data_IF_146809430642
#
_entry.id   IF_146809430642
#
_cell.length_a   1.000
_cell.length_b   1.000
_cell.length_c   1.000
_cell.angle_alpha   90.00
_cell.angle_beta   90.00
_cell.angle_gamma   90.00
#
_symmetry.space_group_name_H-M   'P 1'
#
loop_
_entity.id
_entity.type
_entity.pdbx_description
1 polymer ?
#
# COMPACT_ATOMS: atom_id res chain seq x y z
N UNK A 1 13.37 12.42 -4.97
CA UNK A 1 12.40 12.84 -4.54
C UNK A 1 11.57 11.66 -3.87
N UNK A 2 11.58 11.70 -2.72
CA UNK A 2 10.59 10.67 -1.82
C UNK A 2 9.51 10.36 -1.75
N UNK A 3 8.69 9.57 -2.45
CA UNK A 3 7.22 10.18 -2.66
C UNK A 3 6.81 9.78 -0.74
N UNK A 4 6.59 10.93 -0.64
CA UNK A 4 5.94 10.88 0.75
C UNK A 4 4.97 10.42 1.01
N UNK A 5 4.53 10.23 2.48
CA UNK A 5 2.76 10.07 2.68
C UNK A 5 2.22 11.13 2.28
N UNK A 6 1.97 11.51 1.06
CA UNK A 6 1.42 12.41 0.71
C UNK A 6 -0.27 12.08 0.04
N UNK A 7 -0.90 12.95 0.49
CA UNK A 7 -2.20 13.09 0.14
C UNK A 7 -2.74 12.09 -1.70
N UNK A 8 -1.84 11.83 -2.53
CA UNK A 8 -1.33 11.98 -3.69
C UNK A 8 -1.46 9.82 -3.22
N UNK A 9 -0.41 9.76 -2.90
CA UNK A 9 0.05 8.61 -2.51
C UNK A 9 -0.80 7.72 -1.47
N UNK A 10 -1.56 8.19 -0.51
CA UNK A 10 -3.00 7.65 0.05
C UNK A 10 -4.05 7.26 -0.90
N UNK A 11 -4.37 8.17 -1.52
CA UNK A 11 -5.64 8.11 -2.97
C UNK A 11 -4.89 6.85 -3.50
N UNK A 12 -3.75 6.88 -4.07
CA UNK A 12 -3.56 5.72 -5.06
C UNK A 12 -3.73 4.42 -4.04
N UNK A 13 -3.14 4.35 -2.96
CA UNK A 13 -3.25 2.94 -2.19
C UNK A 13 -4.70 2.83 -1.79
N UNK A 14 -5.41 3.87 -1.25
CA UNK A 14 -7.16 4.12 -1.69
C UNK A 14 -7.85 3.17 -2.86
N UNK A 15 -7.56 3.55 -3.83
CA UNK A 15 -7.92 2.85 -5.56
C UNK A 15 -7.39 1.80 -5.35
N UNK A 16 -6.27 0.83 -5.08
CA UNK A 16 -5.32 -0.05 -5.60
C UNK A 16 -6.11 -0.97 -4.26
N UNK A 17 -6.70 -0.54 -3.14
CA UNK A 17 -6.93 -1.54 -2.00
C UNK A 17 -8.41 -1.80 -2.25
N UNK A 18 -9.10 -0.63 -3.30
CA UNK A 18 -10.54 -0.67 -3.81
C UNK A 18 -10.47 -1.36 -5.03
N UNK A 19 -9.93 -1.89 -5.89
CA UNK A 19 -9.49 -2.43 -6.80
C UNK A 19 -9.01 -4.21 -6.30
N UNK A 20 -8.26 -4.44 -5.33
CA UNK A 20 -8.34 -5.70 -4.91
C UNK A 20 -8.66 -6.07 -4.32
N UNK A 21 -9.34 -5.33 -3.51
CA UNK A 21 -10.28 -5.76 -2.30
C UNK A 21 -11.96 -5.71 -2.43
N UNK A 22 -12.01 -4.76 -2.71
CA UNK A 22 -13.49 -4.74 -3.13
C UNK A 22 -14.01 -3.55 -2.66
N UNK A 23 -14.74 -2.34 -2.96
CA UNK A 23 -15.61 -1.44 -1.87
C UNK A 23 -16.25 -1.70 -1.32
N UNK A 24 -16.72 -2.64 -1.26
CA UNK A 24 -17.83 -3.33 0.33
C UNK A 24 -16.67 -3.73 1.38
N UNK A 25 -15.53 -4.48 0.90
CA UNK A 25 -14.90 -5.48 1.94
C UNK A 25 -14.59 -4.51 2.71
N UNK A 26 -13.42 -3.68 1.80
CA UNK A 26 -12.20 -2.25 2.58
C UNK A 26 -12.87 -1.54 3.86
N UNK A 27 -14.15 -0.87 3.67
CA UNK A 27 -14.78 -0.53 4.94
C UNK A 27 -14.98 -1.33 5.82
N UNK A 28 -16.06 -2.77 5.55
CA UNK A 28 -16.35 -3.99 7.06
C UNK A 28 -14.90 -4.41 7.20
N UNK A 29 -13.68 -4.07 6.71
CA UNK A 29 -12.37 -4.48 7.16
C UNK A 29 -11.55 -3.39 8.06
N UNK A 30 -11.74 -2.45 7.77
CA UNK A 30 -11.27 -1.27 8.60
C UNK A 30 -12.24 -1.61 9.91
N UNK A 31 -13.33 -1.85 9.69
CA UNK A 31 -14.47 -1.47 11.08
C UNK A 31 -13.96 -2.86 11.81
N UNK A 32 -13.66 -3.79 11.49
CA UNK A 32 -13.10 -4.95 12.24
C UNK A 32 -11.18 -4.55 12.97
N UNK A 33 -10.34 -4.39 12.19
CA UNK A 33 -9.28 -3.96 12.51
C UNK A 33 -9.61 -2.70 13.27
N UNK A 34 -10.18 -1.53 13.12
CA UNK A 34 -10.65 -0.46 14.32
C UNK A 34 -11.07 -1.19 15.44
N UNK A 35 -11.97 -2.01 15.63
CA UNK A 35 -12.42 -2.70 16.69
C UNK A 35 -11.39 -3.67 17.61
N UNK A 36 -10.52 -3.91 16.99
CA UNK A 36 -9.43 -4.52 17.71
C UNK A 36 -8.69 -3.98 17.96
N UNK A 37 -7.66 -2.53 17.34
CA UNK A 37 -7.03 -1.69 17.77
C UNK A 37 -7.85 -1.29 18.74
N UNK A 38 -9.58 -1.22 18.86
CA UNK A 38 -10.00 0.01 19.83
C UNK A 38 -9.95 -0.84 21.35
N UNK A 39 -9.89 -1.85 20.85
CA UNK A 39 -10.24 -2.81 22.36
C UNK A 39 -8.56 -2.77 23.10
N UNK A 40 -7.51 -3.16 22.06
CA UNK A 40 -6.19 -2.76 22.83
C UNK A 40 -5.44 -1.54 23.01
N UNK A 41 -5.95 -0.75 22.56
CA UNK A 41 -6.39 0.98 23.14
C UNK A 41 -6.99 0.71 24.39
N UNK A 42 -8.23 0.43 24.76
CA UNK A 42 -8.99 0.30 26.24
C UNK A 42 -7.76 -0.20 27.06
N UNK A 43 -7.12 -1.75 26.73
CA UNK A 43 -6.80 -2.11 27.64
C UNK A 43 -4.95 -0.90 27.64
N UNK A 44 -4.37 -0.92 27.18
CA UNK A 44 -3.68 0.38 27.63
C UNK A 44 -4.00 1.44 28.09
N UNK A 45 -4.76 1.79 27.84
CA UNK A 45 -5.72 2.88 28.79
C UNK A 45 -5.31 2.15 30.43
N UNK A 46 -6.36 0.87 30.46
CA UNK A 46 -6.59 0.16 32.06
C UNK A 46 -4.85 0.05 32.40
N UNK A 47 -4.06 -0.60 32.01
CA UNK A 47 -2.79 -0.72 31.96
C UNK A 47 -2.44 0.49 32.55
N UNK A 48 -2.04 2.03 31.63
CA UNK A 48 -1.53 2.87 32.03
C UNK A 48 -1.73 3.49 33.27
N UNK A 49 -3.48 3.49 33.87
CA UNK A 49 -3.56 3.38 34.68
C UNK A 49 -3.47 2.77 36.31
N UNK A 50 -3.33 1.65 35.93
CA UNK A 50 -2.33 0.36 36.95
C UNK A 50 -0.85 1.03 36.84
N UNK A 51 -0.17 1.32 36.00
CA UNK A 51 1.04 1.35 35.99
C UNK A 51 1.39 2.52 36.75
N UNK A 52 0.44 3.92 36.54
CA UNK A 52 0.63 5.25 37.24
C UNK A 52 0.45 5.31 38.94
N UNK A 53 -0.71 4.42 39.51
CA UNK A 53 -0.93 4.01 41.24
C UNK A 53 0.55 2.81 41.05
N UNK A 54 1.34 1.80 40.77
CA UNK A 54 2.28 1.67 40.64
C UNK A 54 3.48 2.52 40.71
N UNK A 55 3.37 3.14 40.13
CA UNK A 55 5.08 4.46 39.84
C UNK A 55 5.22 5.07 40.86
N UNK A 56 4.18 5.46 42.08
CA UNK A 56 4.27 5.64 43.60
C UNK A 56 5.17 5.00 43.92
N UNK A 57 5.25 3.72 43.79
CA UNK A 57 5.99 2.87 44.37
C UNK A 57 7.65 2.26 43.66
N UNK A 58 8.97 2.43 44.22
CA UNK A 58 9.56 3.34 43.60
C UNK A 58 10.55 1.85 42.60
N UNK A 59 9.76 1.06 41.69
CA UNK A 59 10.43 0.49 41.28
C UNK A 59 10.24 0.76 39.49
N UNK A 60 9.37 1.52 38.97
CA UNK A 60 9.12 2.00 37.33
C UNK A 60 10.07 3.08 37.08
N UNK A 61 11.06 3.61 38.18
CA UNK A 61 11.95 4.55 37.56
C UNK A 61 13.22 3.55 36.82
N UNK A 62 13.20 2.59 37.63
CA UNK A 62 14.48 1.64 37.03
C UNK A 62 13.78 1.12 35.45
N UNK A 63 12.65 0.61 35.81
CA UNK A 63 11.91 -0.22 34.31
C UNK A 63 11.96 0.94 33.12
N UNK A 64 11.55 2.48 33.64
CA UNK A 64 11.69 3.57 32.63
C UNK A 64 12.96 3.37 31.75
N UNK A 65 13.76 3.37 32.56
CA UNK A 65 15.01 3.38 32.04
C UNK A 65 15.96 2.69 31.35
N UNK A 66 15.44 0.90 31.50
CA UNK A 66 15.78 0.42 31.13
C UNK A 66 15.03 0.29 29.07
N UNK A 67 13.72 0.58 29.33
CA UNK A 67 12.93 1.00 28.33
C UNK A 67 13.69 2.12 27.65
N UNK A 68 14.02 3.24 28.06
CA UNK A 68 14.73 4.26 27.27
C UNK A 68 16.26 3.90 27.17
N UNK A 69 17.12 2.91 27.52
CA UNK A 69 18.63 2.38 27.25
C UNK A 69 17.87 1.53 25.56
N UNK A 70 17.07 0.87 25.77
CA UNK A 70 16.24 0.14 24.60
C UNK A 70 15.66 1.03 23.65
N UNK A 71 15.58 1.89 23.73
CA UNK A 71 14.70 2.80 22.76
C UNK A 71 16.08 3.33 22.17
N UNK A 72 16.63 3.86 23.11
CA UNK A 72 18.37 4.33 22.24
C UNK A 72 19.32 3.41 21.81
N UNK A 73 19.20 2.14 22.16
CA UNK A 73 19.40 1.32 21.30
C UNK A 73 19.19 0.83 20.22
N UNK A 74 19.92 0.29 19.31
CA UNK A 74 19.33 0.64 17.78
C UNK A 74 18.53 -0.50 17.16
N UNK A 75 16.97 -0.58 18.18
CA UNK A 75 16.15 -1.12 17.28
C UNK A 75 15.33 -0.18 16.57
N UNK A 76 15.32 1.20 17.26
CA UNK A 76 14.90 2.05 16.48
C UNK A 76 15.68 2.49 14.98
N UNK A 77 16.82 2.51 15.12
CA UNK A 77 17.69 2.72 13.86
C UNK A 77 17.54 2.00 12.91
N UNK A 78 18.08 0.70 13.27
CA UNK A 78 18.06 -1.01 12.55
C UNK A 78 16.43 -0.78 11.86
N UNK A 79 15.47 -0.52 12.47
CA UNK A 79 14.19 -0.43 11.94
C UNK A 79 14.26 1.11 11.00
N UNK A 80 14.60 2.20 10.98
CA UNK A 80 14.95 3.42 10.08
C UNK A 80 15.86 2.87 8.69
N UNK A 81 16.78 1.67 8.68
CA UNK A 81 17.63 1.41 8.09
C UNK A 81 17.13 0.35 6.89
N UNK A 82 16.50 -0.78 7.80
CA UNK A 82 15.49 -1.63 7.21
C UNK A 82 14.36 -0.54 6.05
N UNK A 83 14.05 -0.24 6.71
CA UNK A 83 12.28 0.82 5.86
C UNK A 83 13.19 1.41 4.69
N UNK A 84 14.26 2.22 5.50
CA UNK A 84 15.34 2.90 4.32
C UNK A 84 16.00 2.02 2.62
N UNK A 85 16.19 0.95 3.10
CA UNK A 85 17.29 -0.06 1.98
C UNK A 85 15.54 -0.93 1.65
N UNK A 86 14.12 -1.23 2.39
CA UNK A 86 12.69 -1.32 1.46
C UNK A 86 12.29 -0.07 0.31
N UNK A 87 12.48 0.81 1.02
CA UNK A 87 12.23 2.17 -0.09
C UNK A 87 12.96 2.15 -1.02
N UNK A 88 14.67 2.05 -1.00
CA UNK A 88 15.34 2.22 -1.78
C UNK A 88 15.27 0.84 -2.96
N UNK A 89 14.98 -0.08 -2.48
CA UNK A 89 14.52 -1.45 -3.50
C UNK A 89 12.93 -0.84 -4.45
N UNK A 90 12.42 -1.15 -3.31
CA UNK A 90 10.98 -0.45 -4.47
C UNK A 90 11.26 0.92 -5.26
N UNK A 91 11.85 1.81 -5.08
CA UNK A 91 11.97 2.97 -5.63
C UNK A 91 12.69 2.25 -7.13
N UNK A 92 13.95 1.59 -7.28
CA UNK A 92 14.66 0.93 -8.35
C UNK A 92 13.86 -0.08 -9.12
N UNK A 93 13.08 -0.18 -8.54
CA UNK A 93 11.88 -1.60 -9.27
C UNK A 93 10.85 -0.81 -9.87
N UNK A 94 10.25 0.27 -9.44
CA UNK A 94 8.98 1.05 -10.14
C UNK A 94 10.06 2.07 -11.35
N UNK A 95 11.65 2.42 -11.07
CA UNK A 95 12.17 3.18 -12.10
C UNK A 95 12.63 2.51 -13.54
N UNK A 96 12.59 0.70 -12.72
CA UNK A 96 13.27 0.20 -13.93
C UNK A 96 12.21 -0.58 -14.83
N UNK A 97 10.87 -0.68 -14.48
CA UNK A 97 9.75 -0.35 -15.20
C UNK A 97 8.75 0.09 -15.76
N UNK A 98 8.98 1.86 -15.59
CA UNK A 98 8.41 2.52 -16.07
C UNK A 98 9.16 3.73 -16.95
N UNK A 99 9.33 3.67 -17.88
CA UNK A 99 10.50 4.92 -19.16
C UNK A 99 9.46 6.23 -18.94
N UNK A 100 10.20 7.11 -18.81
CA UNK A 100 9.58 7.86 -18.49
C UNK A 100 8.69 8.57 -19.94
N UNK A 101 7.88 9.33 -20.09
CA UNK A 101 6.65 9.79 -21.10
C UNK A 101 7.89 11.10 -21.99
N UNK A 102 8.05 10.45 -23.09
CA UNK A 102 8.55 11.85 -23.55
C UNK A 102 7.79 12.94 -24.17
N UNK A 103 7.96 13.81 -23.99
CA UNK A 103 7.39 15.23 -24.21
C UNK A 103 6.93 15.46 -25.40
N UNK A 104 5.46 14.96 -25.67
CA UNK A 104 4.61 14.91 -26.73
C UNK A 104 3.89 16.11 -26.52
N UNK A 105 5.01 17.39 -27.44
CA UNK A 105 4.56 18.88 -27.14
C UNK A 105 2.94 18.60 -28.30
N UNK A 106 1.96 19.40 -27.89
CA UNK A 106 0.75 19.02 -28.29
C UNK A 106 0.12 19.60 -29.51
N UNK A 107 -0.23 18.78 -30.13
CA UNK A 107 -1.19 18.70 -31.09
C UNK A 107 -2.37 17.83 -31.05
N UNK A 108 -3.65 18.86 -30.58
CA UNK A 108 -4.44 18.51 -30.52
C UNK A 108 -5.25 18.82 -32.22
N UNK A 109 -5.84 18.10 -32.87
CA UNK A 109 -7.27 17.78 -33.70
C UNK A 109 -6.98 16.95 -34.04
N UNK A 110 -8.91 16.14 -34.76
CA UNK A 110 -9.98 16.24 -34.00
C UNK A 110 -10.50 15.16 -34.58
N UNK A 111 -11.21 15.06 -33.79
CA UNK A 111 -12.61 13.55 -34.47
C UNK A 111 -12.54 13.30 -35.20
N UNK A 112 -12.68 12.17 -35.99
CA UNK A 112 -13.69 11.31 -36.96
C UNK A 112 -13.87 9.85 -36.25
N UNK A 113 -15.37 9.95 -35.86
CA UNK A 113 -16.09 8.88 -35.42
C UNK A 113 -16.08 8.12 -36.62
N UNK A 114 -16.52 6.34 -36.30
CA UNK A 114 -16.14 5.24 -36.76
C UNK A 114 -17.62 5.07 -37.42
N UNK A 115 -17.18 4.48 -38.69
CA UNK A 115 -17.95 3.77 -40.03
C UNK A 115 -18.00 2.08 -39.43
N UNK A 116 -18.88 1.95 -39.16
CA UNK A 116 -19.79 0.49 -38.80
C UNK A 116 -20.53 0.25 -40.01
N UNK A 117 -19.96 -1.02 -41.09
CA UNK A 117 -20.75 -2.03 -41.49
C UNK A 117 -20.53 -3.24 -41.86
N UNK A 118 -20.91 -4.41 -41.80
CA UNK A 118 -20.74 -5.40 -41.73
C UNK A 118 -20.99 -6.29 -43.17
N UNK A 119 -19.77 -7.03 -43.02
CA UNK A 119 -19.89 -8.69 -44.27
C UNK A 119 -19.03 -9.41 -44.68
N UNK A 120 -19.62 -10.51 -43.92
CA UNK A 120 -18.68 -11.54 -44.23
C UNK A 120 -19.87 -12.78 -44.66
N UNK A 121 -19.48 -14.15 -45.27
CA UNK A 121 -18.29 -14.60 -45.91
C UNK A 121 -19.15 -15.09 -47.02
N UNK A 122 -18.60 -15.41 -47.79
CA UNK A 122 -17.23 -17.04 -47.99
C UNK A 122 -15.85 -17.14 -49.03
N UNK A 123 -15.46 -18.16 -48.51
CA UNK A 123 -14.92 -19.09 -49.59
C UNK A 123 -13.11 -19.54 -48.86
N UNK A 124 -13.24 -20.38 -47.71
CA UNK A 124 -12.22 -21.35 -47.17
C UNK A 124 -11.68 -22.39 -48.34
N UNK A 125 -11.10 -22.94 -48.77
CA UNK A 125 -10.60 -23.78 -49.33
C UNK A 125 -10.31 -25.26 -48.82
N UNK A 126 -10.70 -26.41 -48.93
CA UNK A 126 -10.59 -27.80 -48.41
C UNK A 126 -9.11 -28.31 -48.21
N UNK A 127 -8.33 -28.90 -47.09
CA UNK A 127 -7.27 -29.42 -46.98
C UNK A 127 -7.20 -29.71 -45.70
N UNK A 128 -7.67 -30.71 -44.63
CA UNK A 128 -7.43 -31.99 -45.32
C UNK A 128 -6.65 -33.02 -44.14
N UNK A 129 -8.04 -34.22 -43.91
CA UNK A 129 -7.99 -34.50 -42.61
C UNK A 129 -6.77 -35.69 -42.15
N UNK A 130 -6.20 -35.28 -41.17
CA UNK A 130 -5.28 -36.60 -40.34
C UNK A 130 -6.51 -37.30 -39.93
N UNK A 131 -6.56 -38.62 -40.17
CA UNK A 131 -7.40 -39.55 -39.27
C UNK A 131 -7.11 -41.02 -39.90
N UNK A 132 -6.43 -42.07 -39.11
CA UNK A 132 -5.85 -42.79 -38.73
C UNK A 132 -4.36 -43.59 -38.75
#
# INVERSE_FOLDING_TARGET
MLPGIGFSELLLLGLAALIIVGPKDLPMMMRRVGQFVGKGRAMAREFQAAFEDIARQSELDELRKEIEDLKKDNTMQKAQDDLAAFEADVNSAVMEKSPPPKPAAPAVETVSEPNSEPATPPALPKTGDDAA
#
